data_IF_150186290108
#
_entry.id   IF_150186290108
#
_cell.length_a   1.000
_cell.length_b   1.000
_cell.length_c   1.000
_cell.angle_alpha   90.00
_cell.angle_beta   90.00
_cell.angle_gamma   90.00
#
_symmetry.space_group_name_H-M   'P 1'
#
loop_
_entity.id
_entity.type
_entity.pdbx_description
1 polymer ?
#
# COMPACT_ATOMS: atom_id res chain seq x y z
N UNK A 1 -11.39 -74.78 3.85
CA UNK A 1 -10.75 -73.82 5.00
C UNK A 1 -9.41 -73.22 4.18
N UNK A 2 -9.82 -72.29 3.74
CA UNK A 2 -8.49 -71.39 2.93
C UNK A 2 -7.96 -70.01 3.20
N UNK A 3 -6.85 -70.28 4.06
CA UNK A 3 -5.98 -69.58 4.80
C UNK A 3 -5.61 -68.09 3.28
N UNK A 4 -6.05 -67.20 4.04
CA UNK A 4 -5.87 -65.83 3.35
C UNK A 4 -4.61 -65.40 3.13
N UNK A 5 -4.26 -64.75 2.22
CA UNK A 5 -2.81 -64.21 1.96
C UNK A 5 -2.96 -63.10 2.11
N UNK A 6 -1.18 -62.60 2.26
CA UNK A 6 -1.26 -61.62 2.65
C UNK A 6 -1.01 -60.46 1.54
N UNK A 7 -0.68 -58.98 2.04
CA UNK A 7 -0.03 -57.74 1.43
C UNK A 7 -1.23 -56.71 0.90
N UNK A 8 -1.08 -55.35 0.70
CA UNK A 8 0.29 -54.45 1.61
C UNK A 8 -0.18 -53.60 1.54
N UNK A 9 0.92 -53.07 2.88
CA UNK A 9 0.54 -51.60 3.50
C UNK A 9 0.40 -50.27 2.21
N UNK A 10 -1.03 -49.92 2.89
CA UNK A 10 -1.01 -48.44 1.69
C UNK A 10 -1.03 -47.37 2.46
N UNK A 11 -0.16 -46.49 2.68
CA UNK A 11 0.16 -45.47 3.49
C UNK A 11 -1.34 -44.48 3.93
N UNK A 12 -1.29 -44.02 5.61
CA UNK A 12 -2.12 -43.44 6.09
C UNK A 12 -2.01 -42.23 5.39
N UNK A 13 -3.05 -41.77 5.34
CA UNK A 13 -2.89 -40.01 5.55
C UNK A 13 -2.15 -39.39 4.86
N UNK A 14 -2.66 -38.59 3.81
CA UNK A 14 -2.64 -37.16 3.48
C UNK A 14 -3.99 -36.26 4.35
N UNK A 15 -3.67 -35.06 4.50
CA UNK A 15 -2.67 -34.23 3.81
C UNK A 15 -1.71 -33.69 4.48
N UNK A 16 -0.58 -34.14 3.82
CA UNK A 16 0.59 -33.27 4.40
C UNK A 16 0.23 -31.83 3.93
N UNK A 17 -0.32 -31.03 5.03
CA UNK A 17 -0.42 -29.70 5.33
C UNK A 17 0.94 -28.71 4.55
N UNK A 18 1.08 -28.65 3.26
CA UNK A 18 1.72 -27.75 2.79
C UNK A 18 1.21 -26.25 3.31
N UNK A 19 1.48 -26.31 3.89
CA UNK A 19 1.46 -24.65 5.00
C UNK A 19 2.37 -23.79 4.15
N UNK A 20 1.36 -23.38 2.88
CA UNK A 20 1.87 -21.78 2.86
C UNK A 20 3.46 -21.67 2.54
N UNK A 21 3.77 -21.93 1.59
CA UNK A 21 5.32 -21.14 1.01
C UNK A 21 4.90 -20.05 0.55
N UNK A 22 3.78 -19.15 0.90
CA UNK A 22 3.08 -17.84 0.90
C UNK A 22 3.66 -16.98 2.05
N UNK A 23 4.49 -16.76 2.35
CA UNK A 23 4.91 -15.30 2.73
C UNK A 23 4.73 -14.30 1.60
N UNK A 24 3.72 -13.29 2.29
CA UNK A 24 3.18 -12.65 1.36
C UNK A 24 4.54 -11.00 0.87
N UNK A 25 5.36 -11.63 1.80
CA UNK A 25 6.55 -10.58 1.87
C UNK A 25 7.73 -11.22 0.65
N UNK A 26 7.48 -12.19 0.69
CA UNK A 26 8.72 -13.09 0.02
C UNK A 26 7.99 -13.00 -1.68
N UNK A 27 6.70 -13.04 -2.13
CA UNK A 27 6.03 -12.62 -2.61
C UNK A 27 6.10 -10.87 -3.33
N UNK A 28 5.94 -10.23 -2.73
CA UNK A 28 6.74 -8.94 -3.16
C UNK A 28 8.02 -8.85 -3.30
N UNK A 29 9.05 -9.08 -2.62
CA UNK A 29 10.30 -9.37 -3.02
C UNK A 29 10.54 -9.88 -4.37
N UNK A 30 9.98 -11.06 -4.45
CA UNK A 30 10.02 -11.22 -5.89
C UNK A 30 9.09 -10.63 -7.02
N UNK A 31 8.42 -9.49 -6.72
CA UNK A 31 8.05 -8.81 -7.43
C UNK A 31 8.86 -7.24 -7.94
N UNK A 32 9.62 -7.05 -7.26
CA UNK A 32 11.10 -6.38 -6.88
C UNK A 32 10.46 -5.05 -5.59
N UNK A 33 9.56 -5.38 -5.22
CA UNK A 33 9.26 -4.62 -3.89
C UNK A 33 10.18 -4.87 -2.53
N UNK A 34 10.81 -4.20 -2.22
CA UNK A 34 11.78 -3.88 -0.89
C UNK A 34 10.70 -4.01 0.51
N UNK A 35 10.87 -5.10 1.09
CA UNK A 35 10.16 -4.59 2.37
C UNK A 35 11.78 -4.56 3.60
N UNK A 36 11.22 -3.72 4.78
CA UNK A 36 11.71 -3.90 5.84
C UNK A 36 10.75 -4.04 6.85
N UNK A 37 11.47 -4.89 7.77
CA UNK A 37 10.67 -5.18 8.68
C UNK A 37 11.65 -5.10 10.49
N UNK A 38 10.99 -4.89 11.18
CA UNK A 38 11.81 -5.20 12.51
C UNK A 38 11.00 -5.47 13.63
N UNK A 39 11.76 -6.45 14.16
CA UNK A 39 11.60 -7.70 15.05
C UNK A 39 10.29 -8.73 15.22
N UNK A 40 8.98 -7.93 14.35
CA UNK A 40 7.85 -8.62 14.22
C UNK A 40 7.14 -8.05 13.03
N UNK A 41 7.51 -6.99 13.06
CA UNK A 41 6.30 -5.76 11.89
C UNK A 41 6.86 -5.25 10.61
N UNK A 42 6.24 -4.74 10.05
CA UNK A 42 6.98 -3.94 8.59
C UNK A 42 6.69 -3.27 8.64
N UNK A 43 7.91 -2.38 8.76
CA UNK A 43 8.10 -1.00 8.97
C UNK A 43 7.56 0.15 7.66
N UNK A 44 8.52 -0.73 6.46
CA UNK A 44 8.23 -0.02 5.27
C UNK A 44 8.21 -1.01 3.97
N UNK A 45 7.15 -0.57 3.62
CA UNK A 45 6.94 -1.33 1.76
C UNK A 45 7.75 -0.27 0.49
N UNK A 46 8.76 -0.70 0.20
CA UNK A 46 8.77 0.14 -1.24
C UNK A 46 8.67 -0.85 -2.42
N UNK A 47 7.85 -0.73 -3.30
CA UNK A 47 7.25 -1.08 -4.31
C UNK A 47 7.97 -0.95 -5.86
N UNK A 48 8.05 -1.81 -6.26
CA UNK A 48 8.07 -2.32 -8.12
C UNK A 48 7.22 -2.44 -8.82
N UNK A 49 7.12 -2.39 -10.09
CA UNK A 49 6.69 -1.57 -10.91
C UNK A 49 5.10 -2.69 -11.09
N UNK A 50 4.93 -2.78 -10.21
CA UNK A 50 3.72 -4.23 -10.67
C UNK A 50 2.52 -3.67 -10.21
N UNK A 51 1.55 -3.63 -10.12
CA UNK A 51 0.46 -3.42 -9.42
C UNK A 51 -0.12 -4.51 -8.35
N UNK A 52 0.20 -5.74 -8.50
CA UNK A 52 -0.16 -6.76 -7.65
C UNK A 52 0.50 -6.72 -5.94
N UNK A 53 1.67 -5.75 -6.12
CA UNK A 53 2.39 -5.20 -4.80
C UNK A 53 1.23 -4.75 -3.79
N UNK A 54 -0.03 -4.01 -4.42
CA UNK A 54 -0.79 -3.46 -3.28
C UNK A 54 -1.83 -4.39 -2.96
N UNK A 55 -2.01 -5.27 -3.72
CA UNK A 55 -2.90 -6.47 -2.71
C UNK A 55 -2.30 -7.48 -2.24
N UNK A 56 -0.83 -7.99 -2.43
CA UNK A 56 0.28 -8.07 -1.30
C UNK A 56 0.07 -7.21 -0.03
N UNK A 57 0.45 -6.62 -0.27
CA UNK A 57 0.67 -5.10 1.03
C UNK A 57 -0.27 -5.23 1.72
N UNK A 58 -1.98 -5.52 1.05
CA UNK A 58 -3.18 -5.60 2.23
C UNK A 58 -2.88 -6.65 2.75
N UNK A 59 -2.51 -8.02 1.94
CA UNK A 59 -2.15 -9.22 2.60
C UNK A 59 -1.28 -9.46 3.84
N UNK A 60 -0.52 -8.13 4.22
CA UNK A 60 0.21 -8.23 5.34
C UNK A 60 -0.61 -7.75 6.11
N UNK A 61 -1.76 -7.39 6.48
CA UNK A 61 -2.89 -7.39 7.22
C UNK A 61 -2.62 -6.41 8.91
N UNK A 62 -1.27 -6.01 8.50
CA UNK A 62 -0.79 -5.13 9.79
C UNK A 62 -0.60 -3.87 9.57
N UNK A 63 0.72 -3.48 10.66
CA UNK A 63 1.02 -2.17 11.47
C UNK A 63 2.00 -2.05 10.19
N UNK A 64 1.68 -1.54 9.00
CA UNK A 64 2.51 -0.96 7.79
C UNK A 64 2.35 0.49 8.36
N UNK A 65 4.02 1.14 8.65
CA UNK A 65 3.87 2.39 8.77
C UNK A 65 4.34 3.17 7.58
N UNK A 66 5.05 2.43 6.85
CA UNK A 66 5.21 3.12 5.85
C UNK A 66 5.34 2.38 4.17
N UNK A 67 4.48 2.92 3.67
CA UNK A 67 4.63 2.37 2.36
C UNK A 67 5.32 3.64 1.13
N UNK A 68 5.86 3.57 -0.19
CA UNK A 68 6.91 3.70 -1.07
C UNK A 68 6.26 2.71 -2.52
N UNK A 69 5.88 3.57 -3.14
CA UNK A 69 5.50 3.27 -4.70
C UNK A 69 6.45 4.57 -5.67
N UNK A 70 7.58 4.24 -6.04
CA UNK A 70 8.52 4.94 -6.42
C UNK A 70 8.15 4.46 -8.29
N UNK A 71 7.73 5.26 -9.00
CA UNK A 71 7.47 4.69 -10.22
C UNK A 71 7.02 3.85 -10.49
N UNK A 72 5.94 3.09 -9.84
CA UNK A 72 5.18 2.25 -9.80
C UNK A 72 3.81 2.06 -10.68
N UNK A 73 3.56 1.18 -11.20
CA UNK A 73 2.18 1.15 -11.96
C UNK A 73 0.90 1.21 -11.28
N UNK A 74 1.10 1.34 -10.06
CA UNK A 74 -0.08 1.61 -8.98
C UNK A 74 -1.38 2.38 -9.71
N UNK A 75 -2.27 2.38 -9.72
CA UNK A 75 -3.68 2.92 -10.15
C UNK A 75 -4.98 3.29 -9.21
N UNK A 76 -5.31 3.93 -9.31
CA UNK A 76 -6.65 4.51 -8.34
C UNK A 76 -7.47 2.92 -8.18
N UNK A 77 -7.52 2.01 -8.63
CA UNK A 77 -8.25 0.73 -8.50
C UNK A 77 -7.03 0.10 -7.38
N UNK A 78 -5.70 0.27 -7.22
CA UNK A 78 -4.44 -0.39 -6.43
C UNK A 78 -4.73 0.64 -5.09
N UNK A 79 -5.04 1.70 -5.32
CA UNK A 79 -5.36 2.41 -3.87
C UNK A 79 -6.15 2.02 -2.89
N UNK A 80 -6.94 1.80 -3.98
CA UNK A 80 -8.34 0.91 -2.52
C UNK A 80 -7.48 0.12 -1.66
N UNK A 81 -6.62 -0.85 -2.21
CA UNK A 81 -6.18 -1.89 -1.35
C UNK A 81 -5.57 -1.51 -0.02
N UNK A 82 -4.92 0.34 0.44
CA UNK A 82 -4.36 0.89 0.80
C UNK A 82 -5.08 1.47 2.07
N UNK A 83 -6.44 1.42 1.59
CA UNK A 83 -7.36 1.42 2.90
C UNK A 83 -7.88 0.60 4.02
N UNK A 84 -6.94 -0.19 3.71
CA UNK A 84 -6.75 -1.44 5.07
C UNK A 84 -5.69 -1.08 5.79
N UNK A 85 -5.25 -0.25 5.70
CA UNK A 85 -3.82 0.16 6.33
C UNK A 85 -4.19 1.06 7.43
N UNK A 86 -4.42 0.83 8.75
CA UNK A 86 -4.97 1.95 9.64
C UNK A 86 -3.81 2.65 10.26
N UNK A 87 -2.61 1.80 10.28
CA UNK A 87 -1.19 2.26 10.35
C UNK A 87 -0.42 3.24 9.33
N UNK A 88 -1.18 3.37 8.63
CA UNK A 88 -0.04 4.05 7.31
C UNK A 88 0.45 5.68 7.68
N UNK A 89 1.94 5.85 8.41
CA UNK A 89 1.70 6.99 8.17
C UNK A 89 2.47 7.99 7.35
N UNK A 90 3.55 7.18 6.74
CA UNK A 90 4.09 7.55 5.27
C UNK A 90 3.77 6.84 4.05
N UNK A 91 3.09 7.41 3.27
CA UNK A 91 2.72 7.47 1.69
C UNK A 91 3.12 8.19 0.97
N UNK A 92 4.40 7.05 -0.08
CA UNK A 92 4.73 8.09 -0.89
C UNK A 92 4.41 7.51 -2.03
N UNK A 93 4.23 8.12 -3.27
CA UNK A 93 3.51 7.79 -4.45
C UNK A 93 4.14 8.67 -5.71
N UNK A 94 5.57 9.00 -5.46
CA UNK A 94 6.28 9.52 -6.51
C UNK A 94 6.17 9.00 -7.85
N UNK A 95 5.79 9.62 -9.08
CA UNK A 95 6.31 8.96 -10.33
C UNK A 95 5.26 8.12 -10.85
N UNK A 96 4.01 7.84 -9.56
CA UNK A 96 2.49 7.46 -9.78
C UNK A 96 2.11 8.29 -10.98
N UNK A 97 2.24 8.03 -12.40
CA UNK A 97 1.03 9.26 -13.04
C UNK A 97 0.02 8.21 -13.37
N UNK A 98 -0.47 7.00 -13.35
CA UNK A 98 -1.62 6.41 -13.21
C UNK A 98 -2.65 6.58 -11.99
N UNK A 99 -1.81 7.29 -10.85
CA UNK A 99 -2.95 8.09 -9.52
C UNK A 99 -3.86 9.27 -10.38
N UNK A 100 -4.81 9.27 -9.87
CA UNK A 100 -5.55 10.44 -10.20
C UNK A 100 -6.19 10.88 -9.39
N UNK A 101 -7.35 12.01 -8.92
CA UNK A 101 -8.23 12.68 -8.23
C UNK A 101 -8.99 11.37 -7.98
N UNK A 102 -9.07 10.43 -8.67
CA UNK A 102 -10.34 9.34 -8.27
C UNK A 102 -9.57 8.30 -7.31
N UNK A 103 -8.43 8.30 -7.20
CA UNK A 103 -7.74 7.12 -6.49
C UNK A 103 -7.36 8.09 -4.82
N UNK A 104 -7.39 9.07 -4.70
CA UNK A 104 -7.33 9.76 -3.68
C UNK A 104 -8.62 9.49 -2.72
N UNK A 105 -9.83 9.46 -3.18
CA UNK A 105 -11.09 8.84 -2.90
C UNK A 105 -10.79 8.02 -1.33
N UNK A 106 -9.57 7.11 -1.55
CA UNK A 106 -9.64 5.96 -1.11
C UNK A 106 -8.76 6.26 0.33
N UNK A 107 -7.85 7.58 -0.01
CA UNK A 107 -7.11 8.22 1.11
C UNK A 107 -7.87 9.06 2.41
N UNK A 108 -9.30 9.23 1.82
CA UNK A 108 -10.25 9.66 3.21
C UNK A 108 -10.30 9.24 4.07
N UNK A 109 -9.83 9.64 4.90
CA UNK A 109 -10.36 9.17 6.09
C UNK A 109 -9.18 8.13 7.40
N UNK A 110 -8.19 8.50 6.56
CA UNK A 110 -7.07 8.17 7.06
C UNK A 110 -5.98 9.20 7.61
N UNK A 111 -6.75 9.61 8.91
CA UNK A 111 -6.15 10.41 10.02
C UNK A 111 -4.84 10.18 10.67
N UNK A 112 -4.02 8.53 10.19
CA UNK A 112 -2.90 8.32 10.78
C UNK A 112 -1.81 8.69 9.85
N UNK A 113 -1.96 9.43 8.57
CA UNK A 113 -1.19 9.87 7.87
C UNK A 113 -0.14 11.04 8.15
N UNK A 114 0.91 11.16 7.93
CA UNK A 114 1.63 12.05 8.77
C UNK A 114 2.43 12.75 7.14
N UNK A 115 2.97 11.77 6.02
CA UNK A 115 3.76 12.26 4.88
C UNK A 115 2.90 11.86 3.87
N UNK A 116 2.18 12.32 2.80
CA UNK A 116 2.03 12.12 1.61
C UNK A 116 3.29 12.71 0.90
N UNK A 117 3.73 12.36 -0.24
CA UNK A 117 4.44 12.55 -1.58
C UNK A 117 3.05 12.31 -2.47
N UNK A 118 2.92 12.82 -3.67
CA UNK A 118 2.03 12.97 -4.88
C UNK A 118 2.92 13.58 -5.81
N UNK A 119 3.85 13.83 -5.98
CA UNK A 119 4.44 14.37 -7.17
C UNK A 119 5.09 13.47 -8.51
N UNK A 120 4.78 13.84 -9.36
CA UNK A 120 4.87 13.24 -10.20
C UNK A 120 3.11 12.25 -10.72
N UNK A 121 2.40 12.43 -10.01
CA UNK A 121 0.99 11.97 -9.78
C UNK A 121 0.16 12.70 -10.91
N UNK A 122 -0.94 12.44 -11.63
CA UNK A 122 -2.12 13.29 -12.05
C UNK A 122 -3.28 13.72 -11.26
N UNK A 123 -2.50 13.91 -9.77
CA UNK A 123 -4.14 14.33 -9.45
C UNK A 123 -3.95 16.08 -9.38
N UNK A 124 -4.73 16.34 -9.24
CA UNK A 124 -5.60 18.29 -9.91
C UNK A 124 -5.98 18.51 -8.44
N UNK A 125 -5.88 20.09 -8.52
CA UNK A 125 -6.46 20.63 -7.50
C UNK A 125 -8.04 20.26 -6.95
N UNK A 126 -8.75 19.36 -7.65
CA UNK A 126 -9.79 18.97 -7.43
C UNK A 126 -9.78 17.57 -6.41
N UNK A 127 -9.08 17.24 -7.07
CA UNK A 127 -8.29 15.95 -5.66
C UNK A 127 -8.04 16.10 -4.80
N UNK A 128 -7.29 17.48 -3.93
CA UNK A 128 -7.04 18.00 -3.20
C UNK A 128 -7.94 17.94 -2.00
N UNK A 129 -8.98 18.09 -2.61
CA UNK A 129 -10.65 18.60 -0.90
C UNK A 129 -10.45 16.86 -0.74
N UNK A 130 -10.30 16.09 -1.29
CA UNK A 130 -10.52 14.42 -0.64
C UNK A 130 -9.31 14.18 0.62
N UNK A 131 -7.86 15.36 0.55
CA UNK A 131 -6.75 15.18 1.29
C UNK A 131 -7.58 16.17 2.65
N UNK A 132 -8.35 17.11 2.28
CA UNK A 132 -8.39 17.81 3.55
C UNK A 132 -9.05 17.39 4.97
N UNK A 133 -9.47 15.96 4.82
CA UNK A 133 -10.00 14.70 6.05
C UNK A 133 -8.53 14.49 6.99
N UNK A 134 -7.24 14.56 6.37
CA UNK A 134 -6.04 14.22 6.97
C UNK A 134 -5.32 14.94 8.10
N UNK A 135 -5.89 15.24 9.31
CA UNK A 135 -5.45 15.85 10.25
C UNK A 135 -4.29 15.60 10.70
N UNK A 136 -3.55 14.68 10.70
CA UNK A 136 -1.89 14.41 11.51
C UNK A 136 -1.33 14.76 10.27
N UNK A 137 -1.64 15.35 8.79
CA UNK A 137 -0.52 15.38 7.98
C UNK A 137 0.46 16.53 8.26
N UNK A 138 1.32 16.01 8.14
CA UNK A 138 2.49 17.09 8.69
C UNK A 138 3.31 17.56 7.66
N UNK A 139 3.52 16.72 6.28
CA UNK A 139 3.95 17.08 5.32
C UNK A 139 3.41 16.64 3.81
N UNK A 140 3.37 17.33 3.01
CA UNK A 140 2.49 16.40 1.44
C UNK A 140 3.84 17.53 0.26
N UNK A 141 3.74 16.57 -0.65
CA UNK A 141 4.58 17.02 -1.57
C UNK A 141 3.41 16.56 -2.92
N UNK A 142 3.47 18.09 -3.69
CA UNK A 142 2.18 17.88 -4.71
C UNK A 142 2.52 18.23 -5.97
N UNK A 143 2.32 17.43 -6.92
CA UNK A 143 2.66 17.53 -8.58
C UNK A 143 2.77 18.70 -8.86
N UNK A 144 3.66 19.22 -9.93
CA UNK A 144 3.81 20.42 -10.59
C UNK A 144 2.30 20.68 -11.19
N UNK A 145 1.67 19.96 -11.46
CA UNK A 145 0.65 20.61 -12.15
C UNK A 145 -0.71 21.08 -11.32
N UNK A 146 -0.43 21.15 -9.89
CA UNK A 146 -1.12 22.08 -8.90
C UNK A 146 -1.01 23.40 -8.73
N UNK A 147 -1.94 23.96 -8.72
CA UNK A 147 -2.07 26.01 -9.09
C UNK A 147 -2.16 25.98 -7.33
N UNK A 148 -1.76 27.51 -6.91
CA UNK A 148 -0.97 27.73 -6.00
C UNK A 148 -2.89 28.18 -5.12
N UNK A 149 -4.04 28.22 -6.08
CA UNK A 149 -5.25 28.31 -5.59
C UNK A 149 -5.53 26.92 -4.67
N UNK A 150 -5.06 25.95 -5.28
CA UNK A 150 -5.58 24.49 -4.84
C UNK A 150 -4.44 24.48 -3.77
N UNK A 151 -3.14 24.63 -3.87
CA UNK A 151 -2.30 24.48 -1.99
C UNK A 151 -3.21 25.35 -1.25
N UNK A 152 -3.77 26.90 -1.29
CA UNK A 152 -4.16 27.85 -0.45
C UNK A 152 -5.49 27.29 0.00
N UNK A 153 -6.37 26.35 -0.68
CA UNK A 153 -7.13 25.37 0.21
C UNK A 153 -6.60 24.42 0.72
N UNK A 154 -6.10 23.83 0.39
CA UNK A 154 -5.08 22.38 0.92
C UNK A 154 -4.86 22.94 2.29
N UNK A 155 -3.81 24.12 2.34
CA UNK A 155 -3.61 24.68 3.32
C UNK A 155 -4.41 25.10 4.32
N UNK A 156 -5.81 25.66 3.92
CA UNK A 156 -7.15 26.39 4.72
C UNK A 156 -7.38 24.63 5.43
N UNK A 157 -7.28 23.69 4.79
CA UNK A 157 -7.72 22.58 5.88
C UNK A 157 -6.97 21.48 6.29
N UNK A 158 -6.07 22.40 6.12
CA UNK A 158 -4.47 21.84 7.01
C UNK A 158 -3.81 22.34 7.24
N UNK A 159 -3.80 23.39 8.10
CA UNK A 159 -2.90 24.92 8.09
C UNK A 159 -1.90 24.60 9.30
N UNK A 160 -1.75 22.99 9.56
CA UNK A 160 -0.38 22.60 10.44
C UNK A 160 0.54 21.69 9.16
N UNK A 161 -0.02 21.59 8.22
CA UNK A 161 0.54 20.52 6.51
C UNK A 161 2.08 21.80 6.20
N UNK A 162 2.83 21.00 6.15
CA UNK A 162 3.99 21.71 5.33
C UNK A 162 3.78 21.13 4.11
N UNK A 163 3.38 21.95 2.98
CA UNK A 163 3.48 21.96 1.43
C UNK A 163 4.88 21.60 0.94
N UNK A 164 5.07 21.04 0.09
CA UNK A 164 6.45 21.12 -0.86
C UNK A 164 5.78 20.73 -2.26
N UNK A 165 6.62 21.61 -2.70
CA UNK A 165 6.44 21.41 -4.36
C UNK A 165 7.35 20.98 -5.52
#
# INVERSE_FOLDING_TARGET
>A
ENGSPAAPRTAADGPDVQAADTDPVAALEKLGAVIKRDDSQIISVEGGDDGRLAELVFSLQGEVIKVTFNGSQITDAGLVHLTGLTDLQTLDLTLCTNVTDAGLVHLQGRTTLEYLNLNGTGVTDAGLAHLAGLTKLQSISLPKQITDAGIAELQKALPNCTIEK
#
